data_IF_853749252962
#
_entry.id   IF_853749252962
#
_cell.length_a   1.000
_cell.length_b   1.000
_cell.length_c   1.000
_cell.angle_alpha   90.00
_cell.angle_beta   90.00
_cell.angle_gamma   90.00
#
_symmetry.space_group_name_H-M   'P 1'
#
loop_
_entity.id
_entity.type
_entity.pdbx_description
1 polymer ?
#
# COMPACT_ATOMS: atom_id res chain seq x y z
N UNK A 1 -16.55 78.16 -7.32
CA UNK A 1 -15.14 76.98 -7.11
C UNK A 1 -15.05 76.13 -6.10
N UNK A 2 -15.23 76.22 -4.62
CA UNK A 2 -15.25 75.78 -3.23
C UNK A 2 -16.34 74.49 -3.42
N UNK A 3 -17.85 74.69 -4.59
CA UNK A 3 -19.00 73.63 -4.66
C UNK A 3 -18.19 72.40 -5.44
N UNK A 4 -17.88 72.89 -6.43
CA UNK A 4 -17.40 71.87 -7.88
C UNK A 4 -16.47 71.42 -6.74
N UNK A 5 -15.30 71.34 -5.95
CA UNK A 5 -14.76 70.74 -5.31
C UNK A 5 -14.56 69.69 -4.41
N UNK A 6 -15.37 69.88 -3.22
CA UNK A 6 -16.06 68.95 -2.61
C UNK A 6 -16.97 67.94 -3.24
N UNK A 7 -17.80 68.35 -4.21
CA UNK A 7 -18.33 67.27 -5.38
C UNK A 7 -17.97 66.12 -6.11
N UNK A 8 -16.15 66.73 -6.30
CA UNK A 8 -15.33 66.08 -7.19
C UNK A 8 -15.19 64.84 -6.10
N UNK A 9 -14.65 65.46 -5.23
CA UNK A 9 -13.88 64.82 -4.02
C UNK A 9 -14.63 63.61 -3.51
N UNK A 10 -16.29 63.64 -3.14
CA UNK A 10 -16.80 63.09 -2.96
C UNK A 10 -17.20 61.53 -4.21
N UNK A 11 -17.26 62.14 -5.42
CA UNK A 11 -17.15 60.66 -6.81
C UNK A 11 -16.41 60.25 -6.62
N UNK A 12 -14.79 60.69 -6.33
CA UNK A 12 -13.41 60.24 -6.49
C UNK A 12 -13.69 59.22 -5.20
N UNK A 13 -13.94 59.58 -4.19
CA UNK A 13 -13.99 58.78 -3.10
C UNK A 13 -14.92 57.49 -2.63
N UNK A 14 -16.10 57.41 -3.47
CA UNK A 14 -16.91 56.00 -3.76
C UNK A 14 -16.23 55.88 -4.84
N UNK A 15 -16.11 56.10 -6.11
CA UNK A 15 -15.48 55.31 -7.35
C UNK A 15 -14.02 54.77 -6.33
N UNK A 16 -13.32 54.94 -5.34
CA UNK A 16 -12.12 54.06 -4.89
C UNK A 16 -12.80 53.59 -3.45
N UNK A 17 -14.15 53.21 -3.21
CA UNK A 17 -14.61 52.59 -2.33
C UNK A 17 -15.21 50.89 -2.78
N UNK A 18 -15.55 51.78 -4.22
CA UNK A 18 -16.07 50.37 -5.20
C UNK A 18 -14.88 49.61 -5.50
N UNK A 19 -14.20 50.11 -6.22
CA UNK A 19 -12.71 49.57 -6.75
C UNK A 19 -12.02 48.60 -5.33
N UNK A 20 -11.98 49.72 -4.13
CA UNK A 20 -11.46 48.21 -2.80
C UNK A 20 -12.08 46.99 -2.76
N UNK A 21 -13.74 47.24 -2.51
CA UNK A 21 -14.74 46.15 -2.25
C UNK A 21 -14.81 45.12 -3.68
N UNK A 22 -14.37 45.59 -4.73
CA UNK A 22 -14.30 44.85 -5.87
C UNK A 22 -12.76 44.21 -5.80
N UNK A 23 -11.96 45.28 -5.65
CA UNK A 23 -10.59 43.85 -5.20
C UNK A 23 -10.79 43.11 -3.95
N UNK A 24 -11.39 43.42 -2.47
CA UNK A 24 -11.90 42.13 -1.69
C UNK A 24 -12.34 40.87 -2.29
N UNK A 25 -13.62 41.44 -3.01
CA UNK A 25 -14.42 40.21 -3.40
C UNK A 25 -13.56 39.41 -4.30
N UNK A 26 -12.74 39.91 -5.13
CA UNK A 26 -12.12 39.37 -5.78
C UNK A 26 -10.99 38.54 -5.42
N UNK A 27 -10.37 38.42 -4.26
CA UNK A 27 -9.31 38.10 -3.25
C UNK A 27 -10.08 36.86 -2.88
N UNK A 28 -11.21 37.09 -2.26
CA UNK A 28 -11.91 36.37 -1.94
C UNK A 28 -12.49 35.16 -2.80
N UNK A 29 -13.14 35.28 -4.05
CA UNK A 29 -12.39 34.29 -4.69
C UNK A 29 -11.81 33.57 -5.07
N UNK A 30 -10.72 34.54 -5.12
CA UNK A 30 -9.52 33.44 -5.40
C UNK A 30 -8.85 32.68 -4.28
N UNK A 31 -9.55 32.65 -3.26
CA UNK A 31 -9.12 31.95 -1.77
C UNK A 31 -9.80 30.86 -2.07
N UNK A 32 -10.89 30.17 -2.78
CA UNK A 32 -11.56 29.10 -3.03
C UNK A 32 -10.67 27.90 -3.95
N UNK A 33 -9.45 27.79 -3.28
CA UNK A 33 -8.75 26.73 -3.12
C UNK A 33 -9.81 25.25 -3.75
N UNK A 34 -10.56 24.85 -4.90
CA UNK A 34 -10.75 23.52 -5.15
C UNK A 34 -10.03 22.25 -4.31
N UNK A 35 -10.25 21.77 -3.36
CA UNK A 35 -9.50 20.94 -2.87
C UNK A 35 -9.68 19.63 -4.18
N UNK A 36 -8.83 19.76 -4.99
CA UNK A 36 -8.29 18.83 -6.27
C UNK A 36 -7.98 17.36 -5.29
N UNK A 37 -9.28 16.91 -5.22
CA UNK A 37 -8.97 15.67 -4.46
C UNK A 37 -7.80 14.66 -5.28
N UNK A 38 -6.85 14.13 -4.59
CA UNK A 38 -5.86 14.00 -4.90
C UNK A 38 -6.03 11.97 -5.93
N UNK A 39 -5.87 11.63 -7.08
CA UNK A 39 -6.64 10.03 -7.16
C UNK A 39 -6.12 9.10 -6.23
N UNK A 40 -7.10 8.21 -5.92
CA UNK A 40 -7.21 7.27 -5.05
C UNK A 40 -5.97 6.84 -5.19
N UNK A 41 -4.82 6.05 -4.05
CA UNK A 41 -3.71 5.62 -4.57
C UNK A 41 -3.52 4.19 -4.82
N UNK A 42 -2.69 3.73 -5.67
CA UNK A 42 -2.52 2.33 -6.22
C UNK A 42 -2.15 1.44 -5.59
N UNK A 43 -2.44 0.62 -4.52
CA UNK A 43 -2.14 -0.27 -3.83
C UNK A 43 -2.63 -1.80 -4.20
N UNK A 44 -0.88 -2.23 -4.44
CA UNK A 44 -1.23 -3.62 -4.66
C UNK A 44 -1.18 -4.59 -3.30
N UNK A 45 -1.37 -6.13 -3.64
CA UNK A 45 -1.72 -7.27 -2.54
C UNK A 45 -0.98 -8.17 -3.22
N UNK A 46 0.02 -8.72 -2.31
CA UNK A 46 0.95 -9.72 -2.99
C UNK A 46 1.95 -10.23 -1.30
N UNK A 47 2.02 -11.79 -1.64
CA UNK A 47 2.46 -12.63 -0.62
C UNK A 47 2.68 -13.83 -0.68
N UNK A 48 3.24 -14.35 0.12
CA UNK A 48 3.01 -15.95 0.81
C UNK A 48 3.09 -15.96 2.20
N UNK A 49 1.89 -16.87 2.89
CA UNK A 49 1.97 -17.04 4.79
C UNK A 49 2.07 -18.63 4.38
N UNK A 50 2.88 -18.85 5.55
CA UNK A 50 3.26 -20.04 5.98
C UNK A 50 3.74 -20.15 6.84
N UNK A 51 3.76 -20.78 8.15
CA UNK A 51 4.57 -21.32 9.16
C UNK A 51 5.35 -22.89 9.29
N UNK A 52 6.63 -22.67 8.80
CA UNK A 52 7.15 -23.31 8.52
C UNK A 52 8.20 -24.15 10.14
N UNK A 53 8.07 -25.70 10.37
CA UNK A 53 8.71 -26.31 11.11
C UNK A 53 10.00 -26.73 10.04
N UNK A 54 11.27 -26.51 10.80
CA UNK A 54 12.57 -27.12 10.21
C UNK A 54 12.47 -28.49 11.09
N UNK A 55 11.79 -29.04 11.78
CA UNK A 55 12.03 -30.45 12.22
C UNK A 55 10.75 -31.23 12.12
N UNK A 56 10.19 -30.78 11.00
CA UNK A 56 9.17 -31.45 9.90
C UNK A 56 10.16 -32.05 8.97
N UNK A 57 9.98 -33.52 9.06
CA UNK A 57 10.36 -33.79 7.65
C UNK A 57 9.26 -33.66 6.64
N UNK A 58 8.25 -33.29 6.57
CA UNK A 58 7.61 -33.16 5.29
C UNK A 58 8.10 -31.50 4.57
N UNK A 59 7.25 -31.81 3.31
CA UNK A 59 8.23 -31.00 2.23
C UNK A 59 6.09 -29.95 1.99
N UNK A 60 6.76 -28.40 1.93
CA UNK A 60 5.55 -28.10 1.53
C UNK A 60 5.60 -27.95 0.05
N UNK A 61 4.94 -28.08 -1.00
CA UNK A 61 4.95 -27.93 -2.59
C UNK A 61 3.51 -26.50 -2.48
N UNK A 62 3.64 -26.52 -4.30
CA UNK A 62 3.06 -25.07 -4.64
C UNK A 62 1.41 -25.51 -4.41
N UNK A 63 1.00 -26.41 -4.24
CA UNK A 63 -0.15 -26.28 -4.34
C UNK A 63 -0.59 -26.42 -2.88
N UNK A 64 0.34 -26.46 -2.08
CA UNK A 64 -0.29 -26.32 -0.54
C UNK A 64 -1.07 -24.69 -0.11
N UNK A 65 -0.15 -23.94 -0.66
CA UNK A 65 -0.34 -22.33 -1.28
C UNK A 65 -2.19 -21.91 -1.20
N UNK A 66 -2.69 -22.90 -2.04
CA UNK A 66 -3.91 -22.75 -2.85
C UNK A 66 -3.81 -21.08 -3.45
N UNK A 67 -2.79 -20.72 -3.93
CA UNK A 67 -2.27 -19.17 -4.20
C UNK A 67 -3.67 -18.80 -5.46
N UNK A 68 -4.13 -17.58 -4.76
CA UNK A 68 -5.49 -16.62 -5.53
C UNK A 68 -4.85 -15.79 -6.11
N UNK A 69 -4.96 -15.10 -7.11
CA UNK A 69 -4.89 -14.31 -8.09
C UNK A 69 -6.37 -13.26 -8.40
N UNK A 70 -6.49 -11.79 -8.49
CA UNK A 70 -7.57 -11.26 -8.92
C UNK A 70 -8.24 -11.01 -7.61
N UNK A 71 -9.38 -10.90 -8.26
CA UNK A 71 -10.85 -10.46 -7.37
C UNK A 71 -10.70 -11.57 -5.76
N UNK A 72 -10.30 -12.60 -6.18
CA UNK A 72 -10.50 -13.94 -5.05
C UNK A 72 -9.51 -13.79 -3.92
N UNK A 73 -8.55 -12.93 -4.55
CA UNK A 73 -7.86 -12.07 -3.09
C UNK A 73 -8.92 -11.38 -1.98
N UNK A 74 -9.38 -10.79 -2.34
CA UNK A 74 -10.46 -9.91 -1.42
C UNK A 74 -11.40 -10.28 -0.39
N UNK A 75 -11.43 -11.90 -0.76
CA UNK A 75 -12.18 -12.85 0.08
C UNK A 75 -11.44 -13.21 1.12
N UNK A 76 -10.30 -12.73 1.49
CA UNK A 76 -9.34 -13.19 2.37
C UNK A 76 -9.39 -12.01 3.55
N UNK A 77 -9.49 -10.97 3.48
CA UNK A 77 -9.54 -9.90 3.90
C UNK A 77 -11.01 -9.03 4.35
N UNK A 78 -11.82 -9.20 5.15
CA UNK A 78 -12.98 -8.77 5.77
C UNK A 78 -13.00 -7.14 5.43
N UNK A 79 -11.75 -6.58 5.90
CA UNK A 79 -11.70 -4.97 5.77
C UNK A 79 -11.57 -4.10 4.41
N UNK A 80 -11.44 -5.20 3.26
CA UNK A 80 -11.65 -5.04 1.68
C UNK A 80 -13.16 -5.46 1.47
N UNK A 81 -13.86 -5.79 1.99
CA UNK A 81 -14.98 -6.34 1.58
C UNK A 81 -15.60 -5.60 0.71
N UNK A 82 -16.58 -5.31 -0.34
CA UNK A 82 -17.10 -4.51 -1.60
C UNK A 82 -17.78 -2.96 -0.72
N UNK A 83 -17.85 -3.21 0.60
CA UNK A 83 -19.00 -1.97 0.77
C UNK A 83 -18.17 -1.70 1.82
N UNK A 84 -16.86 -2.00 2.42
CA UNK A 84 -16.03 -1.44 2.92
C UNK A 84 -15.23 -0.05 3.24
N UNK A 85 -15.39 0.94 3.92
CA UNK A 85 -14.40 2.07 3.85
C UNK A 85 -12.90 2.00 3.47
N UNK A 86 -12.15 0.93 3.39
CA UNK A 86 -10.65 0.83 3.65
C UNK A 86 -11.02 0.46 1.88
N UNK A 87 -11.87 -0.47 1.53
CA UNK A 87 -12.05 -0.80 -0.02
C UNK A 87 -11.91 0.31 -0.96
N UNK A 88 -13.19 1.37 -0.23
CA UNK A 88 -12.78 2.54 -1.02
C UNK A 88 -11.92 3.38 -0.98
N UNK A 89 -10.79 3.46 -0.69
CA UNK A 89 -10.01 4.66 -0.18
C UNK A 89 -8.44 4.43 -1.04
N UNK A 90 -8.84 3.82 -1.52
CA UNK A 90 -7.74 3.20 -2.75
C UNK A 90 -7.95 1.92 -4.06
N UNK A 91 -7.38 2.31 -5.01
CA UNK A 91 -7.10 1.45 -6.20
C UNK A 91 -6.38 0.26 -5.69
N UNK A 92 -7.08 -1.15 -5.33
CA UNK A 92 -6.40 -2.15 -4.64
C UNK A 92 -6.03 -2.81 -6.34
N UNK A 93 -5.20 -3.33 -6.19
CA UNK A 93 -4.35 -4.27 -7.37
C UNK A 93 -4.37 -5.60 -7.10
N UNK A 94 -4.97 -6.60 -6.94
CA UNK A 94 -4.84 -7.75 -6.04
C UNK A 94 -3.44 -8.99 -7.12
N UNK A 95 -2.77 -9.12 -7.04
CA UNK A 95 -1.42 -9.76 -7.12
C UNK A 95 -1.39 -11.24 -7.59
N UNK A 96 -1.24 -11.98 -6.46
CA UNK A 96 -0.79 -13.32 -6.21
C UNK A 96 -0.42 -13.28 -3.97
N UNK A 97 -1.38 -13.97 -3.89
CA UNK A 97 -1.33 -14.27 -2.20
C UNK A 97 -1.70 -15.42 -2.11
N UNK A 98 -0.65 -16.46 -1.50
CA UNK A 98 -0.73 -17.49 -1.42
C UNK A 98 -0.33 -18.08 0.00
N UNK A 99 -1.49 -18.87 1.06
CA UNK A 99 -1.63 -19.32 2.31
C UNK A 99 -1.45 -20.92 2.72
N UNK A 100 -0.38 -21.41 2.98
CA UNK A 100 -0.56 -23.11 3.43
C UNK A 100 -0.67 -22.59 4.85
N UNK A 101 -1.48 -24.19 5.33
CA UNK A 101 -0.87 -24.20 7.03
C UNK A 101 0.25 -24.57 7.01
N UNK A 102 -0.08 -24.42 8.90
CA UNK A 102 1.57 -24.40 9.17
C UNK A 102 1.85 -26.18 8.80
N UNK A 103 3.34 -26.51 8.44
CA UNK A 103 4.04 -27.76 7.90
C UNK A 103 5.79 -27.35 8.33
N UNK A 104 5.91 -28.10 6.99
CA UNK A 104 7.30 -28.57 6.82
C UNK A 104 7.65 -26.95 5.76
N UNK A 105 9.42 -27.56 5.59
CA UNK A 105 10.12 -26.50 4.86
C UNK A 105 9.22 -26.55 3.42
N UNK A 106 9.06 -24.97 2.66
CA UNK A 106 9.25 -24.91 1.10
C UNK A 106 9.85 -25.82 0.67
N UNK A 107 9.38 -26.11 -0.31
CA UNK A 107 10.57 -26.80 -1.14
C UNK A 107 10.56 -25.50 -2.50
N UNK A 108 12.25 -25.12 -2.76
CA UNK A 108 12.99 -24.26 -3.45
C UNK A 108 12.35 -24.15 -4.63
N UNK A 109 11.89 -25.09 -6.01
CA UNK A 109 10.64 -25.26 -6.67
C UNK A 109 9.49 -24.45 -6.59
N UNK A 110 8.75 -24.93 -5.67
CA UNK A 110 7.48 -23.78 -5.30
C UNK A 110 7.87 -22.65 -4.96
N UNK A 111 9.02 -22.45 -3.83
CA UNK A 111 8.95 -20.89 -3.79
C UNK A 111 9.55 -19.79 -5.23
N UNK A 112 10.33 -20.59 -5.60
CA UNK A 112 10.32 -20.06 -7.00
C UNK A 112 9.77 -20.07 -8.28
N UNK A 113 8.49 -21.07 -8.54
CA UNK A 113 7.66 -20.57 -9.20
C UNK A 113 6.19 -19.45 -9.00
N UNK A 114 5.95 -19.36 -6.88
CA UNK A 114 5.28 -18.55 -6.51
C UNK A 114 5.35 -17.32 -6.92
N UNK A 115 7.32 -16.88 -6.31
CA UNK A 115 8.00 -15.51 -6.54
C UNK A 115 7.92 -14.89 -7.85
N UNK A 116 8.10 -15.83 -8.65
CA UNK A 116 7.78 -15.35 -10.63
C UNK A 116 7.05 -15.01 -10.59
N UNK A 117 5.99 -16.14 -10.68
CA UNK A 117 4.48 -15.48 -10.97
C UNK A 117 3.64 -14.38 -10.00
N UNK A 118 4.41 -14.01 -9.34
CA UNK A 118 3.71 -12.67 -8.25
C UNK A 118 5.22 -11.60 -8.74
N UNK A 119 6.31 -11.99 -9.25
CA UNK A 119 6.91 -10.59 -9.81
C UNK A 119 6.67 -10.06 -11.28
N UNK A 120 6.23 -10.99 -12.04
CA UNK A 120 5.69 -10.89 -13.41
C UNK A 120 4.39 -10.08 -13.21
N UNK A 121 3.45 -10.73 -12.09
CA UNK A 121 2.55 -10.32 -12.44
C UNK A 121 2.63 -8.16 -11.72
N UNK A 122 3.29 -8.23 -10.92
CA UNK A 122 4.10 -7.13 -10.41
C UNK A 122 4.31 -5.93 -11.27
N UNK A 123 5.27 -6.56 -12.48
CA UNK A 123 5.54 -5.89 -13.13
C UNK A 123 4.90 -5.56 -14.33
N UNK A 124 3.92 -6.23 -14.72
CA UNK A 124 2.51 -6.14 -15.41
C UNK A 124 1.92 -4.84 -15.23
N UNK A 125 1.55 -4.41 -13.94
CA UNK A 125 0.80 -3.51 -13.53
C UNK A 125 1.16 -2.29 -12.52
N UNK A 126 2.52 -2.61 -12.83
CA UNK A 126 3.06 -0.85 -11.80
C UNK A 126 2.59 0.27 -13.08
N UNK A 127 3.31 1.43 -12.40
CA UNK A 127 3.40 1.79 -11.36
C UNK A 127 2.85 1.48 -9.88
N UNK A 128 2.76 1.59 -8.93
CA UNK A 128 2.43 1.95 -7.67
C UNK A 128 2.55 2.62 -6.43
N UNK A 129 1.57 3.42 -5.51
CA UNK A 129 2.22 3.87 -4.79
C UNK A 129 2.47 2.86 -3.63
N UNK A 130 1.82 2.29 -3.16
CA UNK A 130 1.72 0.75 -2.11
C UNK A 130 1.60 -0.52 -2.31
N UNK A 131 2.31 -1.17 -1.80
CA UNK A 131 2.52 -2.78 -1.56
C UNK A 131 2.14 -2.93 0.10
N UNK A 132 0.76 -3.83 0.30
CA UNK A 132 0.58 -4.72 1.39
C UNK A 132 1.48 -5.98 1.19
N UNK A 133 2.64 -6.31 1.57
CA UNK A 133 2.75 -7.74 1.68
C UNK A 133 2.74 -8.70 2.85
N UNK A 134 1.89 -9.32 2.14
CA UNK A 134 1.19 -10.37 3.01
C UNK A 134 2.37 -11.42 3.82
N UNK A 135 2.31 -11.81 4.57
CA UNK A 135 3.36 -13.02 5.00
C UNK A 135 3.48 -12.93 6.35
N UNK A 136 3.44 -14.76 6.84
CA UNK A 136 3.32 -15.23 8.17
C UNK A 136 4.56 -14.47 8.91
N UNK A 137 5.34 -14.49 8.35
CA UNK A 137 6.63 -14.21 8.93
C UNK A 137 7.90 -15.16 9.11
N UNK A 138 7.26 -16.66 9.43
CA UNK A 138 8.23 -17.62 9.58
C UNK A 138 8.23 -18.76 8.72
N UNK A 139 8.21 -18.36 6.93
CA UNK A 139 8.36 -19.31 6.00
C UNK A 139 9.68 -19.66 6.18
N UNK A 140 10.09 -20.98 6.20
CA UNK A 140 11.66 -21.49 5.38
C UNK A 140 11.63 -21.93 4.79
N UNK A 141 12.32 -21.99 3.61
CA UNK A 141 12.57 -22.53 2.55
C UNK A 141 13.95 -23.58 2.54
N UNK A 142 13.85 -24.65 1.76
CA UNK A 142 14.52 -25.49 1.22
C UNK A 142 15.64 -24.83 0.59
N UNK A 143 17.46 -24.98 1.15
CA UNK A 143 18.19 -23.94 0.64
C UNK A 143 18.38 -22.86 0.46
N UNK A 144 17.33 -21.95 1.04
CA UNK A 144 17.20 -20.56 1.02
C UNK A 144 17.74 -20.45 2.47
N UNK A 145 18.16 -19.36 3.40
CA UNK A 145 18.47 -19.03 4.40
C UNK A 145 17.15 -18.03 5.09
N UNK A 146 17.11 -17.16 3.86
CA UNK A 146 15.95 -15.85 4.07
C UNK A 146 15.17 -15.71 3.34
N UNK A 147 14.41 -16.52 3.01
CA UNK A 147 13.15 -16.36 1.87
C UNK A 147 12.37 -14.83 1.96
N UNK A 148 11.68 -14.65 3.13
CA UNK A 148 11.20 -13.24 3.01
C UNK A 148 12.22 -12.14 3.05
N UNK A 149 13.51 -12.14 3.03
CA UNK A 149 14.33 -11.09 2.46
C UNK A 149 14.71 -11.32 1.38
N UNK A 150 14.92 -12.66 0.66
CA UNK A 150 14.97 -12.76 -1.08
C UNK A 150 13.71 -12.48 -1.25
N UNK A 151 12.77 -12.49 -1.12
CA UNK A 151 11.30 -12.22 -1.69
C UNK A 151 11.24 -10.69 -1.89
N UNK A 152 11.34 -9.82 -0.87
CA UNK A 152 11.07 -8.52 -0.85
C UNK A 152 11.99 -7.73 -1.77
N UNK A 153 13.29 -8.15 -1.55
CA UNK A 153 14.53 -7.48 -2.41
C UNK A 153 14.29 -7.51 -4.07
N UNK A 154 13.41 -8.72 -4.90
CA UNK A 154 13.25 -9.28 -5.66
C UNK A 154 11.77 -8.23 -5.93
N UNK A 155 10.74 -7.41 -4.77
CA UNK A 155 10.00 -6.96 -5.53
C UNK A 155 10.44 -5.62 -5.46
N UNK A 156 11.30 -5.36 -5.25
CA UNK A 156 11.80 -4.22 -4.86
C UNK A 156 12.61 -3.76 -6.16
N UNK A 157 13.08 -4.71 -6.39
CA UNK A 157 13.41 -4.66 -8.09
C UNK A 157 13.03 -4.37 -9.36
N UNK A 158 11.38 -4.94 -8.80
CA UNK A 158 10.50 -5.06 -9.91
C UNK A 158 9.59 -3.08 -9.74
N UNK A 159 9.28 -3.32 -8.26
CA UNK A 159 8.18 -2.02 -8.45
C UNK A 159 8.86 -0.83 -7.75
N UNK A 160 10.23 -0.45 -7.84
CA UNK A 160 11.35 0.63 -6.77
C UNK A 160 11.39 0.97 -5.61
N UNK A 161 11.95 2.00 -5.44
CA UNK A 161 11.98 2.43 -4.15
C UNK A 161 10.93 3.46 -3.83
N UNK A 162 10.58 4.11 -4.40
CA UNK A 162 9.66 5.15 -4.41
C UNK A 162 7.83 4.41 -3.63
N UNK A 163 7.62 3.21 -4.49
CA UNK A 163 6.60 2.41 -3.34
C UNK A 163 6.42 2.23 -1.98
N UNK A 164 5.75 2.67 -1.60
CA UNK A 164 5.11 2.55 0.21
C UNK A 164 5.63 0.52 0.86
N UNK A 165 6.22 0.05 1.21
CA UNK A 165 5.77 -1.25 1.22
C UNK A 165 5.32 -1.71 3.21
N UNK A 166 3.93 -1.92 2.78
CA UNK A 166 3.92 -2.54 4.37
C UNK A 166 3.61 -3.91 4.49
N UNK A 167 3.98 -4.79 6.05
CA UNK A 167 4.35 -5.95 6.03
C UNK A 167 3.38 -6.19 7.66
N UNK A 168 2.34 -7.25 7.70
CA UNK A 168 1.81 -7.61 8.78
C UNK A 168 2.31 -9.12 8.27
N UNK A 169 2.63 -9.33 10.12
CA UNK A 169 3.21 -10.65 10.53
C UNK A 169 2.65 -11.44 11.64
N UNK A 170 2.71 -12.95 11.78
CA UNK A 170 2.82 -13.30 13.19
C UNK A 170 4.04 -13.50 14.21
N UNK A 171 3.65 -13.45 15.74
CA UNK A 171 4.73 -13.31 16.51
C UNK A 171 5.45 -14.22 16.32
N UNK A 172 5.69 -15.30 15.43
CA UNK A 172 6.21 -16.24 14.94
C UNK A 172 7.46 -16.15 14.09
N UNK A 173 7.24 -14.87 13.69
CA UNK A 173 8.26 -14.37 12.34
C UNK A 173 9.55 -13.99 12.83
N UNK A 174 10.49 -14.10 12.21
CA UNK A 174 11.54 -13.56 12.21
C UNK A 174 11.93 -12.65 11.33
N UNK A 175 12.43 -11.19 11.39
CA UNK A 175 12.64 -10.03 11.00
C UNK A 175 14.33 -10.06 10.90
N UNK A 176 14.74 -10.49 9.02
CA UNK A 176 15.83 -10.26 9.01
C UNK A 176 16.22 -9.18 8.76
N UNK A 177 17.70 -8.60 9.06
CA UNK A 177 17.73 -7.09 8.18
C UNK A 177 17.70 -6.88 6.94
N UNK A 178 17.31 -7.55 5.91
CA UNK A 178 16.79 -7.97 4.31
C UNK A 178 15.51 -7.18 4.71
N UNK A 179 14.76 -8.15 5.38
CA UNK A 179 13.28 -7.68 5.60
C UNK A 179 13.34 -6.33 5.91
N UNK A 180 13.75 -5.51 6.87
CA UNK A 180 13.85 -4.13 7.76
C UNK A 180 14.14 -3.32 6.49
N UNK A 181 15.17 -3.68 5.48
CA UNK A 181 15.76 -2.53 5.00
C UNK A 181 15.07 -2.23 3.42
N UNK A 182 14.05 -3.65 3.22
CA UNK A 182 13.24 -3.38 1.99
C UNK A 182 11.74 -3.05 2.50
N UNK A 183 11.49 -2.98 3.45
CA UNK A 183 10.06 -2.48 4.18
C UNK A 183 10.39 -1.32 4.82
N UNK A 184 9.32 -0.56 4.46
CA UNK A 184 9.29 0.87 5.40
C UNK A 184 7.94 0.95 6.27
N UNK A 185 7.26 -0.24 6.65
CA UNK A 185 6.29 -0.05 7.84
C UNK A 185 6.10 -1.73 8.47
N UNK A 186 6.17 -1.99 9.18
CA UNK A 186 6.02 -3.67 9.78
C UNK A 186 5.34 -3.75 10.99
N UNK A 187 4.57 -4.86 11.11
CA UNK A 187 3.35 -4.65 12.54
C UNK A 187 3.27 -6.44 12.38
N UNK A 188 3.11 -6.45 13.57
CA UNK A 188 2.81 -7.86 14.22
C UNK A 188 1.66 -8.07 15.36
N UNK A 189 1.61 -8.89 15.53
CA UNK A 189 0.02 -9.50 16.81
C UNK A 189 1.06 -8.57 18.20
N UNK A 190 0.55 -8.57 18.99
CA UNK A 190 0.87 -8.17 20.45
C UNK A 190 1.61 -9.63 21.30
N UNK A 191 0.01 -10.31 21.31
CA UNK A 191 0.52 -11.30 22.06
C UNK A 191 -0.03 -12.39 21.63
N UNK A 192 0.27 -13.67 22.61
CA UNK A 192 -0.83 -15.12 21.88
C UNK A 192 -1.73 -15.55 23.31
N UNK A 193 -2.65 -15.72 23.19
CA UNK A 193 -3.54 -16.05 21.66
C UNK A 193 -3.34 -14.28 20.69
N UNK A 194 -3.43 -15.04 19.53
CA UNK A 194 -3.58 -13.58 18.80
C UNK A 194 -4.27 -12.58 19.04
N UNK A 195 -4.19 -11.28 19.10
CA UNK A 195 -4.92 -10.02 19.52
C UNK A 195 -4.52 -8.30 19.11
#
# INVERSE_FOLDING_TARGET
HYLLFLTYSNELMKLITILTFALFILALLSCTKSEQKSPAPKIAIAGLAIESSNFSPALTHEEAFHAKTGKAIFDNYPFLAQNSPMRQRANWVPILQGHALPGGRVTREAYERLVTKTLDSLNKYKPYDGLFFDIHGAMSVVGLDDPKGDFIERIRKVIGTQTLISTSMDLHGNVSQKLAQHTDMITCYRMAPHE
#
